data_IF_167197443668
#
_entry.id   IF_167197443668
#
_cell.length_a   1.000
_cell.length_b   1.000
_cell.length_c   1.000
_cell.angle_alpha   90.00
_cell.angle_beta   90.00
_cell.angle_gamma   90.00
#
_symmetry.space_group_name_H-M   'P 1'
#
loop_
_entity.id
_entity.type
_entity.pdbx_description
1 polymer ?
#
# COMPACT_ATOMS: atom_id res chain seq x y z
N UNK A 1 -4.03 86.29 53.85
CA UNK A 1 -2.67 86.09 53.74
C UNK A 1 -2.10 85.81 54.47
N UNK A 2 -1.90 83.95 54.36
CA UNK A 2 -0.60 83.03 54.95
C UNK A 2 -0.71 81.96 54.19
N UNK A 3 0.62 81.61 54.24
CA UNK A 3 1.18 80.33 52.98
C UNK A 3 0.92 78.98 53.81
N UNK A 4 0.99 77.86 53.43
CA UNK A 4 1.34 76.48 53.69
C UNK A 4 0.99 76.12 54.59
N UNK A 5 0.78 74.41 54.24
CA UNK A 5 1.85 73.92 53.61
C UNK A 5 1.19 72.03 53.05
N UNK A 6 1.74 71.77 52.26
CA UNK A 6 1.56 70.60 51.01
C UNK A 6 2.03 69.05 51.74
N UNK A 7 1.14 68.13 52.26
CA UNK A 7 1.94 67.10 52.78
C UNK A 7 1.98 66.29 51.58
N UNK A 8 2.55 65.42 50.79
CA UNK A 8 2.40 64.71 49.47
C UNK A 8 2.72 63.57 50.56
N UNK A 9 2.16 62.58 50.39
CA UNK A 9 2.18 61.08 50.73
C UNK A 9 2.57 60.27 49.70
N UNK A 10 3.41 59.77 49.35
CA UNK A 10 3.62 58.58 47.84
C UNK A 10 3.50 57.32 48.64
N UNK A 11 2.57 56.97 48.34
CA UNK A 11 2.20 55.09 48.58
C UNK A 11 2.66 54.48 47.14
N UNK A 12 3.76 53.65 47.50
CA UNK A 12 4.57 52.85 46.51
C UNK A 12 3.52 51.50 46.30
N UNK A 13 3.27 51.67 45.57
CA UNK A 13 2.54 50.31 44.96
C UNK A 13 3.64 49.23 44.28
N UNK A 14 3.97 48.07 44.74
CA UNK A 14 4.46 46.97 44.44
C UNK A 14 3.45 46.13 43.85
N UNK A 15 3.50 46.37 42.59
CA UNK A 15 2.93 45.70 41.13
C UNK A 15 3.68 44.12 41.17
N UNK A 16 2.95 43.29 42.05
CA UNK A 16 3.89 41.86 41.79
C UNK A 16 3.02 41.36 39.70
N UNK A 17 4.59 41.87 39.01
CA UNK A 17 4.52 40.56 38.05
C UNK A 17 4.26 39.21 38.06
N UNK A 18 2.91 38.47 37.81
CA UNK A 18 3.07 37.13 37.72
C UNK A 18 3.12 37.05 36.31
N UNK A 19 4.55 36.58 36.31
CA UNK A 19 4.78 35.89 34.34
C UNK A 19 3.87 34.29 34.23
N UNK A 20 3.04 34.43 33.90
CA UNK A 20 2.27 33.40 33.58
C UNK A 20 3.42 32.97 32.57
N UNK A 21 4.26 32.06 32.02
CA UNK A 21 5.09 30.99 31.29
C UNK A 21 3.63 30.44 31.08
N UNK A 22 3.14 31.10 29.98
CA UNK A 22 2.49 30.43 28.78
C UNK A 22 3.24 29.22 28.46
N UNK A 23 3.04 28.13 28.48
CA UNK A 23 3.60 27.12 27.54
C UNK A 23 2.81 26.91 26.64
N UNK A 24 3.32 27.18 25.48
CA UNK A 24 3.27 27.34 24.38
C UNK A 24 3.32 25.77 24.12
N UNK A 25 2.13 24.85 24.23
CA UNK A 25 2.41 23.57 23.32
C UNK A 25 3.10 23.50 22.08
N UNK A 26 4.27 22.76 21.60
CA UNK A 26 4.53 22.91 20.37
C UNK A 26 3.28 23.06 19.37
N UNK A 27 2.95 24.52 18.28
CA UNK A 27 2.08 24.01 17.18
C UNK A 27 2.32 22.77 16.58
N UNK A 28 1.39 21.73 16.84
CA UNK A 28 1.61 19.87 15.68
C UNK A 28 1.05 20.93 14.28
N UNK A 29 2.45 21.08 13.15
CA UNK A 29 2.98 20.92 12.31
C UNK A 29 1.39 20.54 11.23
N UNK A 30 0.58 21.51 10.84
CA UNK A 30 -0.45 20.98 10.34
C UNK A 30 -0.18 20.52 9.31
N UNK A 31 -0.46 19.49 8.91
CA UNK A 31 0.13 18.36 7.79
C UNK A 31 -0.34 18.90 6.43
N UNK A 32 0.78 19.02 5.79
CA UNK A 32 0.17 19.81 4.25
C UNK A 32 0.33 19.29 3.00
N UNK A 33 -0.11 17.84 3.35
CA UNK A 33 0.09 17.08 2.34
C UNK A 33 -1.98 16.23 2.25
N UNK A 34 -2.41 15.88 1.43
CA UNK A 34 -3.65 15.54 1.48
C UNK A 34 -3.45 14.58 1.93
N UNK A 35 -4.66 13.94 2.38
CA UNK A 35 -4.66 12.08 2.94
C UNK A 35 -4.90 11.08 1.65
N UNK A 36 -3.94 10.08 2.11
CA UNK A 36 -3.88 9.21 0.79
C UNK A 36 -4.26 7.37 1.61
N UNK A 37 -4.35 7.32 0.75
CA UNK A 37 -4.90 5.28 1.31
C UNK A 37 -3.37 4.60 1.00
N UNK A 38 -2.19 3.70 2.04
CA UNK A 38 -1.80 3.41 1.22
C UNK A 38 -1.78 1.89 0.95
N UNK A 39 -1.00 2.05 -0.22
CA UNK A 39 -0.91 0.82 -1.78
C UNK A 39 -1.78 -0.51 -0.85
N UNK A 40 -1.26 -1.24 0.36
CA UNK A 40 -1.36 -2.04 1.06
C UNK A 40 -2.91 -2.31 1.16
N UNK A 41 -3.45 -0.93 2.01
CA UNK A 41 -4.92 -1.03 1.86
C UNK A 41 -5.32 -0.86 0.59
N UNK A 42 -5.18 -0.17 -0.04
CA UNK A 42 -5.86 -0.21 -1.82
C UNK A 42 -6.20 -1.54 -2.41
N UNK A 43 -5.13 -2.37 -2.27
CA UNK A 43 -4.34 -3.44 -3.03
C UNK A 43 -5.47 -4.88 -2.06
N UNK A 44 -5.50 -4.64 -1.13
CA UNK A 44 -6.19 -5.44 0.30
C UNK A 44 -7.71 -5.95 0.27
N UNK A 45 -8.07 -6.31 -0.90
CA UNK A 45 -9.70 -6.73 -1.28
C UNK A 45 -9.40 -7.81 -1.23
N UNK A 46 -10.71 -8.42 -0.71
CA UNK A 46 -11.18 -9.62 -0.71
C UNK A 46 -11.65 -9.93 -2.48
N UNK A 47 -11.09 -10.57 -2.90
CA UNK A 47 -11.94 -11.12 -4.24
C UNK A 47 -12.22 -12.79 -4.28
N UNK A 48 -12.90 -12.55 -4.88
CA UNK A 48 -13.25 -14.44 -5.27
C UNK A 48 -14.16 -14.67 -6.72
N UNK A 49 -13.97 -15.84 -7.39
CA UNK A 49 -14.13 -15.90 -8.73
C UNK A 49 -16.04 -15.76 -8.69
N UNK A 50 -16.70 -15.53 -7.81
CA UNK A 50 -18.47 -15.12 -7.35
C UNK A 50 -18.97 -13.96 -7.90
N UNK A 51 -17.44 -13.08 -8.06
CA UNK A 51 -18.26 -11.33 -8.77
C UNK A 51 -17.73 -11.02 -6.81
N UNK A 52 -17.75 -11.45 -5.79
CA UNK A 52 -17.48 -11.44 -4.41
C UNK A 52 -16.16 -10.13 -4.62
N UNK A 53 -16.43 -8.72 -3.97
CA UNK A 53 -15.42 -7.52 -3.60
C UNK A 53 -15.20 -7.42 -2.04
N UNK A 54 -14.73 -7.45 -1.02
CA UNK A 54 -14.71 -7.23 0.07
C UNK A 54 -13.73 -6.17 0.91
N UNK A 55 -14.15 -5.39 1.50
CA UNK A 55 -12.89 -4.39 1.91
C UNK A 55 -12.98 -4.59 3.22
N UNK A 56 -11.55 -4.36 3.69
CA UNK A 56 -10.59 -4.73 5.04
C UNK A 56 -10.57 -3.21 5.56
N UNK A 57 -9.60 -3.03 6.67
CA UNK A 57 -9.38 -2.10 7.32
C UNK A 57 -8.31 -1.31 6.26
N UNK A 58 -8.59 -0.01 6.21
CA UNK A 58 -7.97 1.02 5.19
C UNK A 58 -6.75 1.86 6.28
N UNK A 59 -5.78 2.03 6.07
CA UNK A 59 -4.76 2.70 6.33
C UNK A 59 -4.66 3.60 6.21
N UNK A 60 -4.51 5.11 6.35
CA UNK A 60 -4.74 6.61 5.62
C UNK A 60 -3.47 7.03 6.28
N UNK A 61 -2.32 7.84 5.79
CA UNK A 61 -1.27 8.05 5.23
C UNK A 61 -1.91 9.82 5.09
N UNK A 62 -0.92 10.73 5.56
CA UNK A 62 -1.00 12.03 5.86
C UNK A 62 -2.78 12.23 6.53
N UNK A 63 -2.76 11.60 7.29
CA UNK A 63 -4.56 11.55 8.49
C UNK A 63 -4.45 12.94 8.77
N UNK A 64 -5.60 13.91 8.68
CA UNK A 64 -6.01 15.03 9.24
C UNK A 64 -6.02 14.81 10.88
N UNK A 65 -5.59 15.95 11.43
CA UNK A 65 -5.68 16.09 12.82
C UNK A 65 -7.10 15.68 13.46
N UNK A 66 -7.21 14.83 14.82
CA UNK A 66 -8.79 14.72 14.90
C UNK A 66 -9.13 13.79 14.70
N UNK A 67 -10.36 13.47 15.27
CA UNK A 67 -11.22 12.37 14.77
C UNK A 67 -11.69 12.06 13.39
N UNK A 68 -11.56 11.21 12.83
CA UNK A 68 -11.92 11.37 11.04
C UNK A 68 -12.82 10.28 10.67
N UNK A 69 -13.56 10.84 9.73
CA UNK A 69 -14.28 9.65 8.98
C UNK A 69 -14.10 9.19 7.23
N UNK A 70 -14.31 8.67 7.22
CA UNK A 70 -13.80 8.39 5.53
C UNK A 70 -14.97 7.74 4.88
N UNK A 71 -15.09 7.54 3.39
CA UNK A 71 -16.50 7.35 2.43
C UNK A 71 -15.24 6.20 1.27
N UNK A 72 -15.78 5.43 0.67
CA UNK A 72 -15.26 4.62 -0.17
C UNK A 72 -17.02 5.04 -0.93
N UNK A 73 -16.35 4.69 -2.47
CA UNK A 73 -17.45 5.23 -3.52
C UNK A 73 -16.48 4.23 -4.52
N UNK A 74 -17.77 2.86 -4.73
CA UNK A 74 -17.92 2.38 -5.79
C UNK A 74 -18.47 2.49 -7.06
N UNK A 75 -17.89 2.86 -8.37
CA UNK A 75 -18.58 3.54 -9.48
C UNK A 75 -18.44 2.90 -10.71
N UNK A 76 -19.12 2.94 -11.59
CA UNK A 76 -19.31 2.10 -12.49
C UNK A 76 -20.43 2.75 -13.97
N UNK A 77 -19.78 3.33 -14.67
CA UNK A 77 -20.37 4.03 -16.00
C UNK A 77 -20.95 5.98 -15.07
N UNK A 78 -19.58 6.03 -14.24
CA UNK A 78 -19.70 7.77 -13.59
C UNK A 78 -21.20 7.17 -12.13
N UNK A 79 -21.82 6.08 -12.45
CA UNK A 79 -23.09 6.02 -10.99
C UNK A 79 -22.40 5.58 -9.76
N UNK A 80 -22.13 5.74 -8.63
CA UNK A 80 -22.29 5.22 -7.43
C UNK A 80 -23.21 3.60 -7.33
N UNK A 81 -22.40 2.59 -7.61
CA UNK A 81 -22.96 1.54 -7.31
C UNK A 81 -23.32 0.91 -6.04
N UNK A 82 -22.19 1.33 -5.07
CA UNK A 82 -22.01 0.74 -3.73
C UNK A 82 -21.28 1.91 -2.98
N UNK A 83 -21.45 2.05 -1.76
CA UNK A 83 -20.76 3.13 -1.18
C UNK A 83 -20.67 2.35 0.77
N UNK A 84 -19.57 2.72 0.80
CA UNK A 84 -19.22 2.29 2.62
C UNK A 84 -18.60 3.57 3.10
N UNK A 85 -18.98 3.82 4.44
CA UNK A 85 -18.74 4.34 5.58
C UNK A 85 -17.72 4.33 6.13
N UNK A 86 -16.68 4.41 6.97
CA UNK A 86 -15.66 4.31 7.56
C UNK A 86 -15.27 4.93 8.70
N UNK A 87 -14.77 4.58 10.32
CA UNK A 87 -14.92 5.53 11.45
C UNK A 87 -13.43 4.76 11.70
N UNK A 88 -12.49 5.83 12.33
CA UNK A 88 -11.39 5.90 13.23
C UNK A 88 -11.34 4.56 14.05
N UNK A 89 -10.63 3.91 13.96
CA UNK A 89 -10.12 2.71 14.86
C UNK A 89 -9.30 2.57 15.74
N UNK A 90 -8.32 3.29 15.42
CA UNK A 90 -7.10 3.46 16.11
C UNK A 90 -6.45 4.80 15.87
N UNK A 91 -6.54 5.86 16.69
CA UNK A 91 -6.04 6.96 16.75
C UNK A 91 -4.45 6.94 17.05
N UNK A 92 -4.17 6.55 16.25
CA UNK A 92 -1.93 6.67 16.77
C UNK A 92 -1.83 8.38 16.75
N UNK A 93 -1.31 8.38 18.19
CA UNK A 93 -1.12 9.60 18.58
C UNK A 93 -0.12 10.45 17.93
N UNK A 94 -0.13 10.22 16.42
CA UNK A 94 1.10 10.78 15.88
C UNK A 94 0.07 10.93 14.41
N UNK A 95 -0.23 12.40 14.00
CA UNK A 95 -0.96 13.17 12.91
C UNK A 95 -0.83 12.46 12.36
N UNK A 96 0.09 11.91 11.35
CA UNK A 96 0.53 11.40 9.96
C UNK A 96 -0.31 10.18 9.51
N UNK A 97 -0.86 9.03 10.30
CA UNK A 97 -1.28 8.15 10.26
C UNK A 97 -2.62 7.89 10.78
N UNK A 98 -3.76 7.40 10.67
CA UNK A 98 -5.01 6.19 11.34
C UNK A 98 -5.39 5.10 10.43
N UNK A 99 -5.75 4.29 11.52
CA UNK A 99 -6.59 3.47 10.32
C UNK A 99 -7.90 3.79 10.14
N UNK A 100 -8.80 3.22 9.53
CA UNK A 100 -10.12 3.32 8.92
C UNK A 100 -10.59 2.27 8.94
N UNK A 101 -12.00 1.82 9.96
CA UNK A 101 -12.75 0.52 9.86
C UNK A 101 -14.35 0.37 9.05
N UNK A 102 -14.47 -0.23 7.91
CA UNK A 102 -15.84 0.16 7.86
C UNK A 102 -16.70 -0.20 8.65
N UNK A 103 -18.05 0.24 8.74
CA UNK A 103 -19.09 0.41 9.90
C UNK A 103 -19.70 -0.82 9.88
N UNK A 104 -19.88 -1.10 8.77
CA UNK A 104 -20.55 -3.15 8.26
C UNK A 104 -19.88 -3.97 7.57
N UNK A 105 -20.85 -4.63 7.49
CA UNK A 105 -20.48 -5.52 6.09
C UNK A 105 -19.72 -4.51 5.25
N UNK A 106 -18.22 -4.84 4.82
CA UNK A 106 -18.11 -4.25 3.13
C UNK A 106 -17.83 -5.08 2.17
N UNK A 107 -19.27 -5.29 1.60
CA UNK A 107 -18.84 -6.06 0.41
C UNK A 107 -20.05 -5.95 -0.60
N UNK A 108 -19.71 -6.48 -1.84
CA UNK A 108 -20.81 -6.06 -2.87
C UNK A 108 -20.25 -8.24 -3.57
N UNK A 109 -21.33 -8.75 -3.79
CA UNK A 109 -21.35 -9.87 -4.30
C UNK A 109 -21.90 -9.98 -5.63
N UNK A 110 -21.48 -10.70 -6.93
CA UNK A 110 -21.77 -10.41 -7.86
C UNK A 110 -21.97 -9.00 -8.79
N UNK A 111 -20.68 -8.38 -8.77
CA UNK A 111 -20.14 -7.34 -9.43
C UNK A 111 -20.34 -7.40 -10.88
N UNK A 112 -21.36 -6.98 -11.75
CA UNK A 112 -21.23 -6.99 -13.31
C UNK A 112 -19.79 -7.23 -14.07
N UNK A 113 -19.74 -7.84 -15.01
CA UNK A 113 -19.46 -6.86 -16.04
C UNK A 113 -18.97 -5.59 -16.02
N UNK A 114 -17.95 -5.17 -16.84
CA UNK A 114 -17.89 -3.63 -16.68
C UNK A 114 -16.65 -2.83 -16.63
N UNK A 115 -16.07 -1.68 -16.44
CA UNK A 115 -15.17 -0.49 -15.65
C UNK A 115 -15.39 -0.46 -14.51
N UNK A 116 -14.68 -0.49 -13.51
CA UNK A 116 -14.65 0.40 -12.32
C UNK A 116 -14.05 1.16 -11.72
N UNK A 117 -14.33 1.76 -10.92
CA UNK A 117 -13.73 2.79 -10.19
C UNK A 117 -13.77 3.00 -8.63
N UNK A 118 -12.79 2.75 -7.73
CA UNK A 118 -13.11 2.79 -6.05
C UNK A 118 -12.33 4.36 -5.97
N UNK A 119 -13.29 5.20 -5.49
CA UNK A 119 -13.06 6.44 -4.87
C UNK A 119 -13.11 6.26 -3.31
N UNK A 120 -12.12 6.73 -2.65
CA UNK A 120 -11.90 6.97 -1.25
C UNK A 120 -11.72 8.48 -1.05
N UNK A 121 -12.68 8.41 -0.09
CA UNK A 121 -12.53 10.23 0.31
C UNK A 121 -12.80 9.70 2.28
N UNK A 122 -11.66 10.71 2.30
CA UNK A 122 -11.28 11.06 3.87
C UNK A 122 -11.53 12.61 4.52
N UNK A 123 -12.00 12.49 5.39
CA UNK A 123 -12.46 13.53 6.30
C UNK A 123 -13.71 14.63 4.96
N UNK A 124 -14.35 13.75 3.93
CA UNK A 124 -14.99 14.82 3.01
C UNK A 124 -14.05 14.80 1.40
N UNK A 125 -13.29 14.89 1.39
CA UNK A 125 -12.41 15.24 0.19
C UNK A 125 -11.79 13.74 -0.19
N UNK A 126 -11.84 13.65 -1.33
CA UNK A 126 -10.61 12.62 -2.44
C UNK A 126 -9.46 12.54 -1.93
N UNK A 127 -9.40 11.36 -1.42
CA UNK A 127 -8.19 11.03 -0.76
C UNK A 127 -6.98 10.03 -1.94
N UNK A 128 -7.85 9.07 -2.53
CA UNK A 128 -7.13 8.04 -3.73
C UNK A 128 -7.97 6.99 -4.70
N UNK A 129 -7.82 7.11 -5.27
CA UNK A 129 -8.40 6.10 -6.46
C UNK A 129 -7.54 5.33 -7.10
N UNK A 130 -8.89 4.27 -7.49
CA UNK A 130 -7.81 3.52 -8.49
C UNK A 130 -9.13 2.44 -9.43
N UNK A 131 -9.08 2.23 -10.32
CA UNK A 131 -10.10 1.96 -11.37
C UNK A 131 -9.21 0.08 -11.72
N UNK A 132 -10.27 -0.39 -12.03
CA UNK A 132 -10.43 -2.14 -12.43
C UNK A 132 -11.55 -2.87 -13.10
N UNK A 133 -11.36 -3.29 -13.89
CA UNK A 133 -12.13 -3.83 -15.18
C UNK A 133 -12.73 -5.64 -14.83
N UNK A 134 -14.01 -5.47 -14.58
CA UNK A 134 -14.61 -6.69 -14.43
C UNK A 134 -15.35 -7.37 -15.69
N UNK A 135 -14.83 -8.60 -15.92
CA UNK A 135 -15.07 -9.60 -17.12
C UNK A 135 -16.13 -11.10 -16.54
N UNK A 136 -16.52 -11.96 -17.47
CA UNK A 136 -16.72 -13.30 -17.05
C UNK A 136 -16.57 -13.85 -18.92
N UNK A 137 -16.53 -14.89 -18.06
CA UNK A 137 -16.04 -16.12 -19.16
C UNK A 137 -16.69 -16.64 -19.19
N UNK A 138 -17.12 -17.77 -20.27
CA UNK A 138 -18.15 -18.70 -20.14
C UNK A 138 -17.10 -20.01 -19.61
N UNK A 139 -17.60 -20.55 -18.25
CA UNK A 139 -16.71 -21.91 -18.20
C UNK A 139 -17.68 -23.46 -18.64
N UNK A 140 -16.76 -23.73 -19.85
CA UNK A 140 -17.15 -25.04 -20.43
C UNK A 140 -16.83 -25.77 -19.87
N UNK A 141 -16.03 -26.19 -18.74
CA UNK A 141 -16.04 -27.59 -18.40
C UNK A 141 -17.32 -28.54 -17.69
N UNK A 142 -17.89 -29.32 -17.95
CA UNK A 142 -19.21 -30.00 -18.06
C UNK A 142 -19.29 -30.72 -16.28
N UNK A 143 -18.53 -30.35 -15.87
CA UNK A 143 -18.18 -30.98 -14.39
C UNK A 143 -18.27 -29.78 -13.61
N UNK A 144 -18.06 -28.73 -13.47
CA UNK A 144 -18.09 -27.00 -13.10
C UNK A 144 -19.46 -27.12 -12.21
N UNK A 145 -19.86 -26.68 -11.18
CA UNK A 145 -20.86 -26.10 -11.13
C UNK A 145 -21.09 -24.93 -11.04
N UNK A 146 -20.43 -23.78 -12.05
CA UNK A 146 -20.61 -22.61 -12.14
C UNK A 146 -20.34 -22.71 -13.89
N UNK A 147 -21.19 -21.82 -14.48
CA UNK A 147 -21.34 -21.90 -16.15
C UNK A 147 -20.67 -20.74 -16.40
N UNK A 148 -20.10 -19.84 -15.42
CA UNK A 148 -19.12 -18.44 -15.91
C UNK A 148 -17.93 -18.19 -14.54
N UNK A 149 -16.94 -17.95 -15.39
CA UNK A 149 -15.74 -16.88 -13.89
C UNK A 149 -16.17 -15.74 -14.23
N UNK A 150 -15.76 -15.33 -12.93
CA UNK A 150 -15.83 -13.78 -13.08
C UNK A 150 -14.34 -13.26 -12.90
N UNK A 151 -13.49 -12.74 -13.56
CA UNK A 151 -12.16 -11.99 -14.06
C UNK A 151 -12.17 -10.51 -13.50
N UNK A 152 -11.26 -10.07 -12.98
CA UNK A 152 -10.87 -8.57 -12.30
C UNK A 152 -9.27 -8.43 -12.53
N UNK A 153 -9.75 -7.31 -13.57
CA UNK A 153 -8.13 -7.02 -14.35
C UNK A 153 -8.04 -5.33 -13.39
N UNK A 154 -6.86 -5.12 -12.81
CA UNK A 154 -6.84 -4.12 -12.07
C UNK A 154 -5.46 -3.91 -11.65
N UNK A 155 -4.46 -2.84 -10.39
CA UNK A 155 -3.38 -2.91 -9.70
C UNK A 155 -3.07 -4.01 -9.28
N UNK A 156 -4.13 -4.88 -8.55
CA UNK A 156 -2.90 -6.11 -8.16
C UNK A 156 -2.03 -6.76 -9.40
N UNK A 157 -2.63 -6.50 -10.54
CA UNK A 157 -1.77 -7.39 -11.28
C UNK A 157 -0.41 -6.30 -12.08
N UNK A 158 -0.91 -5.32 -11.29
CA UNK A 158 0.17 -4.10 -12.09
C UNK A 158 1.35 -3.88 -11.15
N UNK A 159 1.25 -4.20 -10.00
CA UNK A 159 1.43 -3.60 -8.51
C UNK A 159 2.96 -4.45 -7.70
N UNK A 160 3.61 -4.26 -7.64
CA UNK A 160 4.68 -5.11 -6.54
C UNK A 160 5.56 -3.72 -6.06
N UNK A 161 5.97 -4.34 -4.64
CA UNK A 161 7.05 -3.62 -4.43
C UNK A 161 8.43 -3.85 -3.93
N UNK A 162 9.32 -3.46 -3.19
CA UNK A 162 10.23 -4.20 -2.48
C UNK A 162 10.13 -3.46 -1.17
N UNK A 163 10.30 -4.24 0.52
CA UNK A 163 11.09 -3.52 1.46
C UNK A 163 11.97 -4.10 1.46
N UNK A 164 12.40 -3.37 2.66
CA UNK A 164 13.87 -3.81 3.26
C UNK A 164 14.06 -4.14 4.23
N UNK A 165 14.70 -5.15 4.97
CA UNK A 165 14.41 -5.27 6.59
C UNK A 165 15.73 -4.75 7.05
N UNK A 166 14.88 -3.75 7.54
CA UNK A 166 15.99 -2.48 8.42
C UNK A 166 17.17 -3.32 9.38
N UNK A 167 17.37 -4.61 9.49
CA UNK A 167 18.65 -4.75 10.05
C UNK A 167 19.90 -5.48 9.34
N UNK A 168 19.45 -5.77 7.99
CA UNK A 168 20.28 -6.26 7.43
C UNK A 168 19.97 -5.74 6.09
N UNK A 169 19.38 -4.88 5.25
CA UNK A 169 18.72 -4.25 3.73
C UNK A 169 18.48 -5.75 3.23
N UNK A 170 17.80 -6.55 3.53
CA UNK A 170 17.59 -8.49 3.10
C UNK A 170 15.88 -7.38 1.83
N UNK A 171 16.33 -7.39 0.71
CA UNK A 171 15.21 -7.29 -0.23
C UNK A 171 13.78 -8.51 0.34
N UNK A 172 12.65 -7.70 0.06
CA UNK A 172 11.57 -8.80 0.31
C UNK A 172 10.63 -8.04 -0.96
N UNK A 173 10.41 -8.76 -1.67
CA UNK A 173 8.96 -8.76 -2.87
C UNK A 173 7.87 -8.86 -2.06
N UNK A 174 7.02 -7.53 -2.04
CA UNK A 174 5.27 -8.25 -2.18
C UNK A 174 4.84 -7.96 -3.40
N UNK A 175 3.79 -8.77 -3.27
CA UNK A 175 3.18 -8.15 -4.98
C UNK A 175 1.57 -9.06 -4.51
N UNK A 176 0.83 -9.38 -5.97
CA UNK A 176 -0.61 -9.87 -5.48
C UNK A 176 -0.58 -10.89 -6.83
N UNK A 177 -1.08 -12.02 -6.52
CA UNK A 177 -0.98 -13.35 -7.52
C UNK A 177 -2.01 -13.85 -7.09
N UNK A 178 -2.84 -14.55 -7.63
CA UNK A 178 -3.91 -15.79 -7.78
C UNK A 178 -4.26 -16.56 -8.47
N UNK A 179 -5.57 -16.79 -8.32
CA UNK A 179 -6.32 -17.69 -9.25
C UNK A 179 -5.97 -16.96 -11.35
N UNK A 180 -6.34 -15.64 -11.16
CA UNK A 180 -6.54 -15.25 -11.84
C UNK A 180 -5.00 -15.06 -12.83
N UNK A 181 -3.66 -15.23 -12.43
CA UNK A 181 -2.32 -15.26 -13.00
C UNK A 181 -2.12 -16.67 -13.95
N UNK A 182 -2.78 -17.92 -13.24
CA UNK A 182 -2.93 -19.27 -13.48
C UNK A 182 -4.17 -20.06 -14.17
N UNK A 183 -4.93 -19.19 -14.92
CA UNK A 183 -6.38 -19.81 -14.80
C UNK A 183 -6.05 -20.67 -16.26
N UNK A 184 -7.21 -21.89 -16.45
CA UNK A 184 -6.68 -22.77 -16.90
C UNK A 184 -5.40 -23.82 -17.02
N UNK A 185 -4.92 -23.50 -15.88
CA UNK A 185 -4.00 -24.50 -15.10
C UNK A 185 -4.48 -25.37 -14.12
N UNK A 186 -3.40 -26.43 -13.50
CA UNK A 186 -3.91 -27.06 -12.70
C UNK A 186 -4.35 -26.22 -11.43
N UNK A 187 -5.79 -27.01 -10.29
CA UNK A 187 -5.78 -26.04 -9.27
C UNK A 187 -4.69 -25.50 -8.29
N UNK A 188 -3.49 -25.74 -8.29
CA UNK A 188 -1.79 -25.43 -7.86
C UNK A 188 -1.50 -25.13 -8.65
N UNK A 189 -0.72 -24.01 -9.14
CA UNK A 189 0.29 -23.77 -9.71
C UNK A 189 1.42 -23.26 -8.57
N UNK A 190 2.80 -23.98 -8.59
CA UNK A 190 3.99 -23.97 -7.95
C UNK A 190 4.66 -22.28 -9.24
N UNK A 191 4.93 -21.40 -8.19
CA UNK A 191 5.77 -20.09 -8.73
C UNK A 191 6.69 -19.72 -7.89
N UNK A 192 7.54 -19.69 -8.72
CA UNK A 192 9.64 -18.97 -8.39
C UNK A 192 8.53 -17.42 -8.84
N UNK A 193 10.10 -16.59 -8.24
CA UNK A 193 10.16 -15.05 -8.74
C UNK A 193 11.83 -15.07 -8.86
N UNK A 194 11.60 -14.58 -9.92
CA UNK A 194 13.13 -13.90 -10.17
C UNK A 194 13.34 -12.98 -11.02
N UNK A 195 14.58 -12.31 -10.05
CA UNK A 195 15.66 -11.19 -10.72
C UNK A 195 16.49 -10.61 -11.22
N UNK A 196 16.47 -10.38 -12.79
CA UNK A 196 17.32 -10.26 -13.82
C UNK A 196 17.78 -8.53 -13.73
N UNK A 197 18.94 -8.24 -14.01
CA UNK A 197 19.29 -7.03 -14.56
C UNK A 197 20.05 -7.60 -15.93
N UNK A 198 19.61 -6.49 -16.48
CA UNK A 198 20.17 -6.65 -17.86
C UNK A 198 20.15 -7.96 -18.78
N UNK A 199 18.98 -9.01 -18.34
CA UNK A 199 19.00 -10.01 -18.75
C UNK A 199 19.61 -11.34 -17.96
N UNK A 200 20.59 -10.83 -17.21
CA UNK A 200 21.09 -11.80 -16.75
C UNK A 200 20.45 -11.65 -15.15
N UNK A 201 20.02 -13.41 -14.81
CA UNK A 201 19.56 -13.86 -13.16
C UNK A 201 20.70 -13.33 -12.23
N UNK A 202 20.22 -12.68 -11.33
CA UNK A 202 21.12 -12.23 -10.20
C UNK A 202 20.28 -12.78 -8.68
N UNK A 203 19.11 -13.01 -8.91
CA UNK A 203 18.26 -13.59 -7.65
C UNK A 203 17.18 -14.23 -7.96
N UNK A 204 16.57 -14.29 -6.90
CA UNK A 204 15.14 -15.04 -6.89
C UNK A 204 14.49 -15.31 -5.82
N UNK A 205 13.38 -16.18 -5.19
CA UNK A 205 13.25 -16.80 -4.54
C UNK A 205 13.83 -18.17 -4.11
N UNK A 206 14.31 -18.69 -2.43
CA UNK A 206 15.35 -19.51 -2.64
C UNK A 206 14.66 -20.75 -2.89
N UNK A 207 15.39 -21.95 -3.75
CA UNK A 207 15.44 -23.13 -4.75
C UNK A 207 13.83 -23.84 -3.99
N UNK A 208 13.82 -23.95 -2.62
CA UNK A 208 12.61 -24.11 -2.16
C UNK A 208 11.97 -23.66 -1.56
N UNK A 209 11.75 -22.49 -1.59
CA UNK A 209 10.54 -21.41 -1.60
C UNK A 209 10.04 -21.76 -3.11
N UNK A 210 8.35 -21.66 -2.90
CA UNK A 210 7.79 -21.67 -3.69
C UNK A 210 6.34 -21.43 -3.38
N UNK A 211 5.59 -20.46 -4.00
CA UNK A 211 4.12 -19.89 -3.95
C UNK A 211 3.58 -21.35 -4.09
N UNK A 212 2.33 -21.62 -4.27
CA UNK A 212 1.21 -22.02 -4.86
C UNK A 212 -0.26 -21.24 -4.78
N UNK A 213 -0.19 -20.58 -5.85
CA UNK A 213 -1.14 -19.62 -6.42
C UNK A 213 -2.83 -21.40 -6.53
N UNK A 214 -3.37 -20.92 -6.15
CA UNK A 214 -5.12 -21.63 -5.95
C UNK A 214 -5.97 -20.82 -6.72
N UNK A 215 -6.40 -21.53 -7.74
CA UNK A 215 -7.74 -21.24 -8.65
C UNK A 215 -8.51 -20.44 -8.02
N UNK A 216 -9.04 -20.93 -6.63
CA UNK A 216 -9.76 -20.77 -5.33
C UNK A 216 -10.04 -19.51 -4.90
N UNK A 217 -8.78 -18.85 -4.75
CA UNK A 217 -8.21 -17.40 -4.33
C UNK A 217 -8.12 -16.40 -5.55
N UNK A 218 -8.71 -15.93 -5.63
CA UNK A 218 -8.92 -14.98 -6.82
C UNK A 218 -7.46 -14.00 -6.95
N UNK A 219 -7.29 -13.36 -5.70
CA UNK A 219 -5.74 -12.42 -5.29
C UNK A 219 -5.48 -12.41 -3.92
N UNK A 220 -4.44 -13.20 -3.44
CA UNK A 220 -3.80 -13.08 -2.09
C UNK A 220 -2.02 -11.98 -2.35
N UNK A 221 -2.02 -11.44 -1.51
CA UNK A 221 -0.78 -10.83 -1.27
C UNK A 221 0.16 -12.19 -0.43
N UNK A 222 1.53 -11.84 -1.28
CA UNK A 222 2.70 -12.54 -1.50
C UNK A 222 3.78 -11.87 -0.75
N UNK A 223 4.35 -12.63 0.40
CA UNK A 223 5.60 -12.10 0.64
C UNK A 223 6.86 -12.63 0.48
N UNK A 224 8.00 -12.18 -0.42
CA UNK A 224 8.78 -13.61 -1.01
C UNK A 224 10.12 -12.70 -0.25
N UNK A 225 11.09 -13.08 0.66
CA UNK A 225 12.35 -12.99 0.60
C UNK A 225 13.42 -13.34 -0.62
N UNK A 226 14.12 -12.10 -0.77
CA UNK A 226 14.82 -12.01 -2.12
C UNK A 226 16.33 -12.95 -1.89
N UNK A 227 17.06 -13.90 -2.74
CA UNK A 227 18.31 -14.69 -2.79
C UNK A 227 18.98 -14.06 -3.60
N UNK A 228 20.51 -14.49 -3.72
CA UNK A 228 21.18 -14.41 -4.95
C UNK A 228 21.03 -15.49 -5.18
N UNK A 229 21.80 -15.49 -6.65
CA UNK A 229 22.43 -17.12 -7.79
C UNK A 229 22.87 -17.83 -6.53
N UNK A 230 22.67 -19.58 -6.67
CA UNK A 230 23.46 -20.14 -5.52
C UNK A 230 24.62 -20.16 -6.67
N UNK A 231 25.63 -20.47 -6.07
CA UNK A 231 27.16 -20.58 -6.44
C UNK A 231 27.59 -21.76 -6.37
N UNK A 232 27.07 -22.91 -5.32
CA UNK A 232 27.03 -24.18 -5.00
C UNK A 232 28.11 -24.40 -3.56
N UNK A 233 28.53 -23.20 -3.06
CA UNK A 233 29.67 -23.09 -2.39
C UNK A 233 29.42 -22.76 -0.74
N UNK A 234 27.72 -22.28 -0.46
CA UNK A 234 27.53 -22.12 0.49
C UNK A 234 26.32 -22.83 0.76
N UNK A 235 25.92 -23.49 2.00
CA UNK A 235 24.71 -24.46 2.86
C UNK A 235 23.62 -23.56 2.07
N UNK A 236 23.72 -22.45 2.03
CA UNK A 236 22.54 -21.47 1.72
C UNK A 236 22.36 -20.45 0.65
N UNK A 237 21.58 -20.10 0.17
CA UNK A 237 21.46 -18.84 -0.89
C UNK A 237 21.74 -17.74 0.20
N UNK A 238 22.53 -17.08 0.07
CA UNK A 238 22.51 -15.60 0.52
C UNK A 238 21.44 -14.68 0.05
N UNK A 239 20.96 -13.74 1.03
CA UNK A 239 19.96 -13.04 1.03
C UNK A 239 20.38 -11.98 -0.58
N UNK A 240 19.64 -11.71 -0.82
CA UNK A 240 19.59 -10.69 -2.10
C UNK A 240 19.43 -9.38 -1.28
N UNK A 241 20.07 -8.30 -1.63
CA UNK A 241 20.46 -6.92 -0.66
C UNK A 241 20.09 -5.71 -1.43
N UNK A 242 19.49 -4.50 -0.28
CA UNK A 242 19.45 -3.27 -1.54
C UNK A 242 20.37 -2.70 -1.84
N UNK A 243 22.06 -3.21 -1.52
CA UNK A 243 23.01 -2.98 -2.48
C UNK A 243 23.26 -3.68 -3.62
N UNK A 244 22.75 -4.61 -3.83
CA UNK A 244 22.63 -5.51 -5.07
C UNK A 244 21.61 -4.72 -5.98
N UNK A 245 20.22 -4.09 -5.38
CA UNK A 245 19.43 -3.54 -6.50
C UNK A 245 19.78 -2.10 -6.72
N UNK A 246 20.88 -1.36 -5.94
CA UNK A 246 22.02 -0.11 -6.43
C UNK A 246 22.23 -0.19 -7.74
N UNK A 247 23.10 -1.15 -8.00
CA UNK A 247 23.99 -1.41 -8.87
C UNK A 247 23.09 -1.02 -10.19
N UNK A 248 23.68 0.04 -11.41
CA UNK A 248 22.85 0.81 -11.97
C UNK A 248 22.77 -0.66 -13.34
N UNK A 249 21.33 -0.22 -14.36
CA UNK A 249 20.86 -1.18 -14.70
C UNK A 249 19.71 -1.05 -14.97
N UNK A 250 18.52 -2.23 -16.34
CA UNK A 250 17.51 -2.36 -16.04
C UNK A 250 16.83 -3.52 -15.54
N UNK A 251 16.21 -3.77 -14.44
CA UNK A 251 15.71 -4.80 -14.28
C UNK A 251 14.38 -5.18 -14.60
N UNK A 252 14.30 -6.75 -14.14
CA UNK A 252 12.89 -7.33 -14.59
C UNK A 252 12.42 -8.33 -13.42
N UNK A 253 11.31 -8.17 -12.99
CA UNK A 253 11.07 -9.25 -12.14
C UNK A 253 10.42 -9.96 -12.59
N UNK A 254 10.09 -11.32 -12.73
CA UNK A 254 9.68 -12.31 -13.79
C UNK A 254 8.89 -13.65 -12.40
N UNK A 255 7.43 -13.55 -12.84
CA UNK A 255 6.61 -14.46 -11.57
C UNK A 255 6.78 -15.74 -12.77
N UNK A 256 7.12 -16.67 -12.67
CA UNK A 256 7.20 -18.27 -13.50
C UNK A 256 6.73 -19.41 -12.53
N UNK A 257 5.82 -19.56 -13.77
CA UNK A 257 5.69 -21.50 -13.06
C UNK A 257 7.07 -21.98 -12.84
N UNK A 258 7.46 -22.77 -12.02
CA UNK A 258 8.12 -23.29 -11.24
C UNK A 258 8.54 -24.77 -11.96
N UNK A 259 7.56 -25.18 -13.21
CA UNK A 259 7.76 -26.66 -13.69
C UNK A 259 7.51 -26.21 -14.91
N UNK A 260 6.88 -25.49 -15.40
CA UNK A 260 6.95 -24.94 -17.14
C UNK A 260 8.22 -24.29 -17.41
N UNK A 261 8.65 -22.91 -16.29
CA UNK A 261 9.23 -21.94 -16.58
C UNK A 261 8.38 -20.93 -17.60
N UNK A 262 7.25 -20.95 -17.43
CA UNK A 262 6.07 -19.92 -18.55
C UNK A 262 6.38 -18.80 -17.46
N UNK A 263 6.65 -17.66 -17.95
CA UNK A 263 6.32 -16.13 -17.33
C UNK A 263 5.06 -16.00 -17.35
N UNK A 264 4.20 -15.80 -16.33
CA UNK A 264 3.20 -15.41 -16.09
C UNK A 264 2.95 -13.88 -15.49
N UNK A 265 4.02 -13.15 -15.02
CA UNK A 265 4.34 -11.67 -14.91
C UNK A 265 5.30 -11.09 -14.87
N UNK A 266 6.02 -9.67 -15.52
CA UNK A 266 7.05 -9.10 -15.23
C UNK A 266 7.28 -7.90 -15.07
N UNK A 267 7.86 -7.94 -14.02
CA UNK A 267 7.41 -6.11 -13.77
C UNK A 267 9.16 -5.53 -13.65
N UNK A 268 9.20 -4.02 -14.24
CA UNK A 268 10.18 -3.51 -14.75
C UNK A 268 10.72 -2.59 -13.98
N UNK A 269 11.80 -1.95 -13.21
CA UNK A 269 12.01 -1.12 -12.91
C UNK A 269 13.57 -0.54 -13.26
N UNK A 270 14.18 0.25 -12.73
CA UNK A 270 15.90 0.92 -13.30
C UNK A 270 16.65 1.39 -11.94
N UNK A 271 17.58 1.12 -12.08
CA UNK A 271 18.68 1.35 -11.18
C UNK A 271 19.86 2.27 -11.72
N UNK A 272 19.91 3.80 -10.79
CA UNK A 272 20.87 4.83 -11.82
C UNK A 272 22.07 4.73 -10.61
N UNK A 273 22.51 3.78 -9.94
CA UNK A 273 23.75 3.74 -8.90
C UNK A 273 23.42 4.50 -7.55
N UNK A 274 22.83 5.61 -7.58
CA UNK A 274 22.58 5.96 -6.23
C UNK A 274 21.24 5.32 -5.54
N UNK A 275 20.72 4.21 -6.35
CA UNK A 275 19.50 3.55 -5.93
C UNK A 275 18.42 3.38 -6.76
N UNK A 276 17.18 2.23 -6.81
CA UNK A 276 15.90 2.22 -7.53
C UNK A 276 15.65 3.37 -7.86
N UNK A 277 15.27 3.70 -9.11
CA UNK A 277 14.50 4.99 -9.67
C UNK A 277 13.14 4.85 -9.39
N UNK A 278 12.93 5.75 -8.16
CA UNK A 278 11.20 6.19 -7.75
C UNK A 278 10.35 6.15 -8.81
N UNK A 279 9.32 5.45 -8.79
CA UNK A 279 7.80 5.69 -9.51
C UNK A 279 7.31 6.91 -9.40
N UNK A 280 7.18 7.84 -10.04
CA UNK A 280 7.10 9.15 -10.60
C UNK A 280 5.33 9.32 -9.38
N UNK A 281 4.40 8.16 -9.57
CA UNK A 281 3.50 8.67 -8.37
C UNK A 281 3.90 8.74 -6.90
N UNK A 282 4.96 8.28 -6.82
CA UNK A 282 5.53 8.61 -5.36
C UNK A 282 6.20 9.71 -5.26
N UNK A 283 6.05 10.56 -5.69
CA UNK A 283 6.74 11.79 -5.38
C UNK A 283 5.96 13.17 -5.29
N UNK A 284 5.96 13.28 -3.91
CA UNK A 284 4.96 14.28 -2.99
C UNK A 284 4.39 15.54 -4.00
N UNK A 285 3.36 15.85 -4.16
CA UNK A 285 2.61 16.51 -4.76
C UNK A 285 2.68 15.94 -5.89
N UNK A 286 2.73 15.04 -6.16
CA UNK A 286 2.39 14.20 -7.75
C UNK A 286 0.30 14.21 -8.22
N UNK A 287 0.43 14.87 -9.20
CA UNK A 287 -1.36 15.46 -9.94
C UNK A 287 -1.51 14.21 -10.63
N UNK A 288 -2.79 13.67 -10.66
CA UNK A 288 -4.42 14.08 -9.31
C UNK A 288 -3.35 13.25 -8.23
N UNK A 289 -3.78 14.18 -6.99
CA UNK A 289 -3.20 13.74 -6.21
C UNK A 289 -4.07 11.86 -5.30
N UNK A 290 -4.99 12.29 -6.03
CA UNK A 290 -5.82 10.91 -5.89
C UNK A 290 -5.26 9.60 -6.32
N UNK A 291 -4.23 9.87 -7.23
CA UNK A 291 -3.08 8.61 -7.79
C UNK A 291 -1.87 8.58 -7.09
N UNK A 292 -1.77 9.71 -6.41
CA UNK A 292 -0.39 9.47 -5.22
C UNK A 292 -0.44 8.07 -4.77
N UNK A 293 1.06 7.24 -4.71
CA UNK A 293 1.25 6.29 -4.16
C UNK A 293 2.10 6.33 -2.99
N UNK A 294 2.06 6.67 -1.99
CA UNK A 294 2.98 6.08 -0.61
C UNK A 294 3.60 5.25 -0.93
N UNK A 295 5.28 5.83 -0.71
CA UNK A 295 6.68 4.83 -0.48
C UNK A 295 6.59 4.50 0.53
N UNK A 296 5.92 4.30 1.40
CA UNK A 296 5.86 3.70 2.62
C UNK A 296 4.57 2.27 2.96
N UNK A 297 4.76 1.73 3.31
CA UNK A 297 4.04 0.39 3.94
C UNK A 297 4.11 -0.11 5.87
N UNK A 298 3.07 -0.32 6.21
CA UNK A 298 2.89 -0.63 7.70
C UNK A 298 3.30 -2.03 7.82
N UNK A 299 4.81 -1.78 8.56
CA UNK A 299 5.12 -2.89 9.63
C UNK A 299 3.84 -3.63 10.64
N UNK A 300 3.20 -4.58 11.00
CA UNK A 300 2.39 -4.66 12.11
C UNK A 300 3.63 -4.87 13.64
N UNK A 301 3.99 -4.09 14.08
CA UNK A 301 4.86 -4.93 15.38
C UNK A 301 4.05 -4.88 16.57
N UNK A 302 4.11 -5.79 17.49
CA UNK A 302 3.43 -5.98 18.43
C UNK A 302 2.74 -4.96 19.07
N UNK A 303 3.57 -3.60 19.06
CA UNK A 303 2.55 -2.34 19.68
C UNK A 303 2.97 -1.06 19.37
N UNK A 304 4.11 -1.34 18.14
CA UNK A 304 4.53 -0.22 17.46
C UNK A 304 3.67 -0.14 16.27
N UNK A 305 3.39 1.03 15.70
CA UNK A 305 3.02 1.38 13.81
C UNK A 305 3.87 1.74 13.72
N UNK A 306 5.17 1.14 12.97
CA UNK A 306 5.92 1.89 12.20
C UNK A 306 6.07 1.69 10.53
N UNK A 307 6.51 2.77 9.80
CA UNK A 307 6.48 2.24 8.47
C UNK A 307 7.52 2.41 7.53
N UNK A 308 7.89 1.14 6.86
CA UNK A 308 8.76 1.37 5.75
C UNK A 308 9.10 1.32 4.81
N UNK A 309 10.41 1.90 4.03
CA UNK A 309 10.38 2.65 2.66
C UNK A 309 10.12 1.05 1.87
N UNK A 310 9.04 1.49 0.80
CA UNK A 310 8.62 0.72 -0.24
C UNK A 310 9.28 1.46 -1.74
N UNK A 311 9.75 0.18 -2.38
CA UNK A 311 10.14 1.04 -4.06
C UNK A 311 9.04 0.36 -4.62
N UNK A 312 8.61 1.02 -5.39
CA UNK A 312 7.25 0.18 -5.92
C UNK A 312 8.15 0.46 -7.63
N UNK A 313 7.27 -1.15 -8.29
CA UNK A 313 7.59 -1.46 -9.53
C UNK A 313 6.29 -1.88 -9.94
N UNK A 314 5.98 -1.64 -11.82
CA UNK A 314 4.69 -1.42 -12.47
C UNK A 314 5.48 -2.61 -13.46
N UNK A 315 4.27 -3.40 -13.32
CA UNK A 315 3.90 -4.72 -14.73
C UNK A 315 3.88 -3.69 -16.04
N UNK A 316 4.26 -4.38 -17.38
CA UNK A 316 4.06 -4.07 -18.76
C UNK A 316 3.09 -4.91 -19.03
#
# INVERSE_FOLDING_TARGET
>A
MQKSIKTVSATVAVAAAASTLAMTAPAVSAQTYPPTLSMRSMLELSINQNGHIGLEDQNVIFSPSGMIGGTINMMRDCETVRDWVFFERNNSNGAVFTQLRPENLSFIDGAAPGAYTILYSVAGQPASEFSFDVSVAANDDPFSNTRSETHFSGPWQQWAYFDFDGANDNVQLTFWAGGNDVMGQADRTPVIIQILRDGELIGGTNRYQTFTLSGNNWMDRHRAPMTQVWDGRSPSEPNLTRADLNVPGQYEVRMANKDTDDVLRTYRFQSNGSGIVPHPRTELGYQPSTQYIAPRVYRVGSQNFEFEEAVRIEAE
#
